data_IF_071420550290
#
_entry.id   IF_071420550290
#
_cell.length_a   1.000
_cell.length_b   1.000
_cell.length_c   1.000
_cell.angle_alpha   90.00
_cell.angle_beta   90.00
_cell.angle_gamma   90.00
#
_symmetry.space_group_name_H-M   'P 1'
#
loop_
_entity.id
_entity.type
_entity.pdbx_description
1 polymer ?
#
# COMPACT_ATOMS: atom_id res chain seq x y z
N UNK A 1 14.17 32.87 9.55
CA UNK A 1 12.99 32.59 10.01
C UNK A 1 11.32 32.88 9.55
N UNK A 2 11.06 32.10 9.40
CA UNK A 2 10.24 31.25 8.46
C UNK A 2 8.51 30.40 9.18
N UNK A 3 7.94 31.68 9.83
CA UNK A 3 6.93 31.16 10.29
C UNK A 3 5.70 31.85 9.96
N UNK A 4 5.15 31.18 8.81
CA UNK A 4 4.29 32.11 8.03
C UNK A 4 2.94 31.22 8.64
N UNK A 5 1.47 31.47 8.29
CA UNK A 5 0.80 30.81 8.95
C UNK A 5 0.48 29.19 8.79
N UNK A 6 0.88 28.38 9.85
CA UNK A 6 0.67 27.12 9.85
C UNK A 6 -0.97 26.61 9.41
N UNK A 7 -0.46 26.60 8.15
CA UNK A 7 -2.33 25.81 7.22
C UNK A 7 -2.33 24.17 7.90
N UNK A 8 -3.61 24.01 8.57
CA UNK A 8 -3.61 22.47 8.91
C UNK A 8 -3.07 21.33 7.67
N UNK A 9 -2.18 21.14 8.13
CA UNK A 9 -1.49 19.89 7.31
C UNK A 9 -2.57 18.80 7.68
N UNK A 10 -3.28 17.89 7.01
CA UNK A 10 -3.51 16.84 7.55
C UNK A 10 -2.75 15.34 8.23
N UNK A 11 -2.90 14.81 8.61
CA UNK A 11 -2.81 13.62 9.22
C UNK A 11 -2.30 12.61 8.16
N UNK A 12 -1.30 12.23 8.03
CA UNK A 12 -1.29 10.67 6.92
C UNK A 12 -1.28 9.41 7.94
N UNK A 13 -2.16 8.42 7.61
CA UNK A 13 -1.86 7.04 8.33
C UNK A 13 -1.54 6.31 6.86
N UNK A 14 -0.57 5.77 6.65
CA UNK A 14 -0.17 4.72 5.64
C UNK A 14 -0.49 3.07 6.24
N UNK A 15 -1.16 2.30 5.63
CA UNK A 15 -1.31 0.91 6.31
C UNK A 15 -0.97 0.22 5.08
N UNK A 16 0.31 -0.87 5.72
CA UNK A 16 0.30 -1.94 4.65
C UNK A 16 0.35 -3.11 5.01
N UNK A 17 -0.91 -4.08 4.57
CA UNK A 17 -0.94 -5.54 4.97
C UNK A 17 0.10 -6.68 3.88
N UNK A 18 0.98 -7.35 4.88
CA UNK A 18 1.91 -8.14 4.59
C UNK A 18 1.18 -9.31 3.63
N UNK A 19 1.54 -10.04 2.57
CA UNK A 19 0.86 -10.96 1.96
C UNK A 19 -0.66 -11.22 1.22
N UNK A 20 -1.41 -9.98 1.65
CA UNK A 20 -2.65 -9.89 1.40
C UNK A 20 -3.08 -9.92 -0.01
N UNK A 21 -3.95 -11.09 -0.89
CA UNK A 21 -4.46 -11.11 -1.48
C UNK A 21 -5.78 -10.15 -1.83
N UNK A 22 -6.19 -10.10 -2.88
CA UNK A 22 -7.48 -9.20 -3.26
C UNK A 22 -8.56 -9.96 -3.15
N UNK A 23 -8.63 -10.79 -1.67
CA UNK A 23 -9.65 -11.69 -1.25
C UNK A 23 -10.00 -10.55 0.17
N UNK A 24 -10.89 -9.38 -0.34
CA UNK A 24 -11.44 -8.76 0.47
C UNK A 24 -12.83 -8.43 -0.06
N UNK A 25 -13.60 -7.60 1.25
CA UNK A 25 -15.40 -8.24 1.20
C UNK A 25 -15.61 -6.80 -0.17
N UNK A 26 -14.35 -5.59 -0.61
CA UNK A 26 -14.65 -4.29 -1.15
C UNK A 26 -14.80 -4.91 -2.80
N UNK A 27 -13.92 -6.01 -2.86
CA UNK A 27 -13.35 -6.40 -4.15
C UNK A 27 -14.37 -7.48 -4.76
N UNK A 28 -15.40 -8.19 -3.98
CA UNK A 28 -15.60 -9.41 -4.07
C UNK A 28 -15.02 -10.61 -3.95
N UNK A 29 -14.25 -10.65 -3.61
CA UNK A 29 -12.72 -11.69 -2.86
C UNK A 29 -13.75 -13.08 -2.56
N UNK A 30 -12.74 -13.71 -2.21
CA UNK A 30 -13.69 -15.19 -1.85
C UNK A 30 -14.31 -15.24 -0.55
N UNK A 31 -16.14 -16.07 -0.95
CA UNK A 31 -17.05 -15.94 -0.20
C UNK A 31 -16.61 -16.12 1.68
N UNK A 32 -15.60 -16.51 1.88
CA UNK A 32 -15.54 -16.98 3.14
C UNK A 32 -15.04 -15.52 3.88
N UNK A 33 -14.43 -14.54 3.19
CA UNK A 33 -13.70 -13.30 3.81
C UNK A 33 -14.87 -12.30 4.48
N UNK A 34 -14.34 -12.25 5.67
CA UNK A 34 -15.28 -10.83 6.33
C UNK A 34 -14.55 -9.83 7.13
N UNK A 35 -14.47 -8.57 6.15
CA UNK A 35 -13.88 -7.59 6.29
C UNK A 35 -14.38 -6.36 6.43
N UNK A 36 -15.25 -6.06 7.64
CA UNK A 36 -16.17 -5.02 7.44
C UNK A 36 -15.57 -3.47 8.11
N UNK A 37 -14.54 -3.30 8.30
CA UNK A 37 -13.68 -2.45 8.77
C UNK A 37 -12.59 -1.62 7.29
N UNK A 38 -12.39 -2.76 6.31
CA UNK A 38 -11.69 -2.40 5.08
C UNK A 38 -12.75 -2.13 4.14
N UNK A 39 -13.71 -2.70 4.15
CA UNK A 39 -15.34 -2.36 3.14
C UNK A 39 -15.93 -1.14 3.79
N UNK A 40 -15.62 -0.55 5.19
CA UNK A 40 -15.97 0.78 5.31
C UNK A 40 -14.82 2.08 5.24
N UNK A 41 -13.89 1.27 4.90
CA UNK A 41 -12.89 2.34 4.90
C UNK A 41 -12.86 2.72 3.47
N UNK A 42 -12.79 1.94 2.15
CA UNK A 42 -13.36 1.74 1.00
C UNK A 42 -14.70 3.02 0.65
N UNK A 43 -15.67 2.48 1.36
CA UNK A 43 -16.84 3.08 0.84
C UNK A 43 -16.78 5.08 1.59
N UNK A 44 -15.89 5.42 1.76
CA UNK A 44 -15.47 6.52 2.16
C UNK A 44 -14.48 7.49 1.43
N UNK A 45 -13.71 6.44 0.87
CA UNK A 45 -12.26 7.09 -0.34
C UNK A 45 -12.58 6.36 -1.65
N UNK A 46 -11.60 6.28 -2.23
CA UNK A 46 -11.37 5.47 -3.72
C UNK A 46 -10.70 4.23 -3.80
N UNK A 47 -11.09 3.21 -4.37
CA UNK A 47 -10.88 1.98 -4.52
C UNK A 47 -9.79 1.73 -6.24
N UNK A 48 -8.75 1.20 -5.88
CA UNK A 48 -7.84 0.73 -7.19
C UNK A 48 -8.39 -0.28 -7.32
N UNK A 49 -8.87 -0.63 -8.60
CA UNK A 49 -9.20 -2.54 -9.16
C UNK A 49 -7.72 -2.86 -9.87
N UNK A 50 -6.88 -2.25 -10.17
CA UNK A 50 -5.92 -2.54 -10.96
C UNK A 50 -4.51 -2.18 -10.50
N UNK A 51 -3.88 -2.16 -9.21
CA UNK A 51 -2.83 -2.20 -8.27
C UNK A 51 -1.94 -2.91 -8.42
N UNK A 52 -0.60 -2.80 -8.69
CA UNK A 52 0.10 -4.14 -8.92
C UNK A 52 1.49 -3.83 -8.24
N UNK A 53 2.16 -4.29 -7.15
CA UNK A 53 3.34 -4.06 -6.96
C UNK A 53 4.05 -4.72 -7.87
N UNK A 54 5.35 -3.58 -7.60
CA UNK A 54 6.65 -3.75 -8.39
C UNK A 54 7.22 -5.20 -8.25
N UNK A 55 7.44 -6.07 -7.35
CA UNK A 55 7.87 -7.25 -7.33
C UNK A 55 7.36 -8.63 -6.62
N UNK A 56 7.02 -9.22 -6.84
CA UNK A 56 6.47 -10.24 -5.83
C UNK A 56 6.93 -10.59 -4.73
N UNK A 57 7.67 -10.54 -4.29
CA UNK A 57 8.54 -10.58 -2.83
C UNK A 57 8.40 -9.10 -2.24
N UNK A 58 8.22 -9.78 -0.58
CA UNK A 58 8.10 -8.58 0.42
C UNK A 58 8.85 -7.47 0.63
N UNK A 59 10.34 -7.70 0.36
CA UNK A 59 11.15 -6.86 0.45
C UNK A 59 11.60 -6.27 -0.49
N UNK A 60 11.70 -6.77 -2.12
CA UNK A 60 11.50 -5.60 -2.95
C UNK A 60 10.31 -4.71 -3.59
N UNK A 61 9.32 -5.24 -2.52
CA UNK A 61 7.95 -4.52 -3.04
C UNK A 61 8.11 -3.63 -2.00
N UNK A 62 8.36 -3.65 -0.77
CA UNK A 62 8.94 -2.37 0.50
C UNK A 62 9.73 -1.75 -0.01
N UNK A 63 10.45 -1.64 0.11
CA UNK A 63 11.83 -0.87 -0.69
C UNK A 63 11.49 0.07 -1.87
N UNK A 64 10.60 -0.84 -2.87
CA UNK A 64 10.31 0.38 -4.23
C UNK A 64 8.77 1.14 -3.77
N UNK A 65 7.87 0.62 -2.51
CA UNK A 65 7.20 1.22 -2.45
C UNK A 65 7.42 2.39 -1.49
N UNK A 66 8.44 2.21 -0.31
CA UNK A 66 8.69 3.01 0.23
C UNK A 66 9.99 4.42 -0.21
N UNK A 67 10.43 3.76 -1.29
CA UNK A 67 11.86 4.81 -2.17
C UNK A 67 10.76 5.31 -3.45
N UNK A 68 10.14 5.20 -3.78
CA UNK A 68 9.10 5.45 -4.85
C UNK A 68 10.07 5.00 -6.33
N UNK A 69 10.79 4.23 -6.54
CA UNK A 69 11.59 3.71 -7.40
C UNK A 69 11.69 2.14 -7.59
N UNK A 70 11.78 2.13 -8.68
CA UNK A 70 11.81 0.32 -9.17
C UNK A 70 12.39 -0.63 -8.98
N UNK A 71 12.25 -2.18 -8.27
CA UNK A 71 13.40 -2.85 -7.73
C UNK A 71 14.61 -2.08 -7.72
N UNK A 72 14.65 -2.68 -9.33
CA UNK A 72 16.12 -2.57 -10.62
C UNK A 72 16.98 -1.18 -10.09
N UNK A 73 16.02 -0.27 -9.89
CA UNK A 73 16.86 1.13 -9.21
C UNK A 73 17.48 1.38 -7.82
N UNK A 74 16.77 0.62 -6.71
CA UNK A 74 16.79 0.29 -5.33
C UNK A 74 17.88 -0.99 -4.55
N UNK A 75 18.33 -1.91 -6.02
CA UNK A 75 19.28 -2.78 -5.84
C UNK A 75 18.56 -4.09 -5.23
N UNK A 76 17.56 -3.65 -4.20
CA UNK A 76 16.46 -4.39 -3.86
C UNK A 76 15.74 -5.44 -4.91
N UNK A 77 16.59 -6.70 -5.02
CA UNK A 77 16.21 -7.56 -5.76
C UNK A 77 16.02 -8.96 -5.27
N UNK A 78 14.74 -10.16 -6.04
CA UNK A 78 14.49 -11.01 -5.11
C UNK A 78 15.84 -11.80 -4.98
N UNK A 79 17.25 -11.98 -5.76
CA UNK A 79 18.03 -12.55 -5.07
C UNK A 79 19.04 -11.92 -5.02
N UNK A 80 19.25 -11.15 -4.05
CA UNK A 80 20.05 -10.01 -3.56
C UNK A 80 19.47 -9.88 -2.01
N UNK A 81 20.12 -10.60 -1.33
CA UNK A 81 20.54 -10.63 0.46
C UNK A 81 19.65 -9.89 0.88
N UNK A 82 18.50 -9.22 0.76
CA UNK A 82 18.06 -7.86 1.66
C UNK A 82 18.06 -8.20 3.73
#
# INVERSE_FOLDING_TARGET
>A
MHYGPKQSRPNLLFITIDDLNDWVGCMDGHPQVRTPNIDRLFKRGALFLDAHCQGPICGPARASLMSGYYPHTTGCLPTAHC
#
